data_IF_421760273188
#
_entry.id   IF_421760273188
#
_cell.length_a   1.000
_cell.length_b   1.000
_cell.length_c   1.000
_cell.angle_alpha   90.00
_cell.angle_beta   90.00
_cell.angle_gamma   90.00
#
_symmetry.space_group_name_H-M   'P 1'
#
loop_
_entity.id
_entity.type
_entity.pdbx_description
1 polymer ?
#
# COMPACT_ATOMS: atom_id res chain seq x y z
N UNK A 1 -47.00 31.48 20.48
CA UNK A 1 -46.20 30.74 19.76
C UNK A 1 -45.50 29.05 19.82
N UNK A 2 -46.13 28.47 19.76
CA UNK A 2 -46.74 28.02 18.34
C UNK A 2 -45.61 26.75 18.29
N UNK A 3 -45.53 26.04 19.38
CA UNK A 3 -44.68 24.31 18.89
C UNK A 3 -45.00 23.69 17.92
N UNK A 4 -46.26 24.09 17.48
CA UNK A 4 -46.32 23.26 16.12
C UNK A 4 -45.00 23.94 14.72
N UNK A 5 -44.74 25.25 15.03
CA UNK A 5 -43.84 25.76 13.97
C UNK A 5 -42.56 24.97 13.99
N UNK A 6 -42.30 25.29 15.38
CA UNK A 6 -40.88 24.64 15.98
C UNK A 6 -40.87 22.84 15.48
N UNK A 7 -41.47 22.17 15.66
CA UNK A 7 -41.77 20.84 15.13
C UNK A 7 -41.91 20.64 13.41
N UNK A 8 -42.54 21.68 12.98
CA UNK A 8 -42.49 21.64 11.14
C UNK A 8 -40.54 22.05 11.31
N UNK A 9 -40.27 23.19 11.66
CA UNK A 9 -38.70 23.50 11.15
C UNK A 9 -37.69 22.04 11.79
N UNK A 10 -37.99 21.45 12.28
CA UNK A 10 -37.00 20.39 12.75
C UNK A 10 -37.61 19.27 12.07
N UNK A 11 -38.54 18.87 11.97
CA UNK A 11 -39.01 17.45 10.53
C UNK A 11 -38.19 18.22 9.28
N UNK A 12 -38.26 19.32 8.73
CA UNK A 12 -37.74 19.96 7.57
C UNK A 12 -36.26 19.64 8.11
N UNK A 13 -35.36 20.19 8.87
CA UNK A 13 -34.09 19.78 9.40
C UNK A 13 -33.54 18.44 9.47
N UNK A 14 -34.45 17.48 9.37
CA UNK A 14 -34.09 15.91 9.65
C UNK A 14 -34.11 15.64 8.26
N UNK A 15 -35.39 16.06 7.32
CA UNK A 15 -35.73 15.32 6.12
C UNK A 15 -34.27 15.85 5.05
N UNK A 16 -33.42 16.88 5.23
CA UNK A 16 -32.40 17.70 4.88
C UNK A 16 -31.11 17.25 4.89
N UNK A 17 -31.16 16.90 6.59
CA UNK A 17 -30.00 15.44 6.82
C UNK A 17 -29.96 14.27 6.46
N UNK A 18 -30.95 13.37 6.22
CA UNK A 18 -31.25 12.41 5.58
C UNK A 18 -30.92 12.43 3.98
N UNK A 19 -31.30 13.35 3.05
CA UNK A 19 -31.00 13.73 1.74
C UNK A 19 -29.48 13.60 1.80
N UNK A 20 -29.04 14.60 2.59
CA UNK A 20 -27.00 14.57 2.60
C UNK A 20 -26.57 13.13 2.66
N UNK A 21 -26.88 12.44 3.77
CA UNK A 21 -26.35 11.20 4.18
C UNK A 21 -26.81 10.45 3.13
N UNK A 22 -28.06 10.14 2.47
CA UNK A 22 -27.88 9.35 1.25
C UNK A 22 -27.17 9.73 0.22
N UNK A 23 -27.40 11.17 -0.22
CA UNK A 23 -26.20 11.76 -1.29
C UNK A 23 -24.56 11.04 -0.75
N UNK A 24 -24.12 11.39 0.50
CA UNK A 24 -22.55 11.19 0.38
C UNK A 24 -22.38 9.87 0.91
N UNK A 25 -23.38 8.88 0.88
CA UNK A 25 -23.78 7.23 0.52
C UNK A 25 -23.15 7.04 -0.64
N UNK A 26 -24.58 7.32 -1.65
CA UNK A 26 -24.18 7.56 -3.06
C UNK A 26 -22.84 7.77 -3.50
N UNK A 27 -22.10 8.88 -3.14
CA UNK A 27 -21.04 9.18 -3.59
C UNK A 27 -19.80 8.51 -3.29
N UNK A 28 -19.57 8.46 -1.83
CA UNK A 28 -18.70 7.30 -1.67
C UNK A 28 -18.67 5.87 -2.19
N UNK A 29 -19.89 5.37 -2.16
CA UNK A 29 -19.85 3.99 -3.36
C UNK A 29 -19.52 4.27 -4.73
N UNK A 30 -19.18 5.46 -5.08
CA UNK A 30 -19.12 5.56 -6.46
C UNK A 30 -17.51 5.88 -6.67
N UNK A 31 -17.00 6.41 -5.82
CA UNK A 31 -15.74 6.58 -5.49
C UNK A 31 -15.12 5.14 -5.21
N UNK A 32 -15.62 4.66 -3.85
CA UNK A 32 -15.15 3.01 -4.20
C UNK A 32 -15.21 2.18 -5.27
N UNK A 33 -16.16 2.12 -6.16
CA UNK A 33 -16.27 1.72 -7.65
C UNK A 33 -14.99 1.96 -8.04
N UNK A 34 -14.60 3.74 -8.11
CA UNK A 34 -13.22 3.66 -9.32
C UNK A 34 -12.37 3.50 -8.72
N UNK A 35 -12.19 3.56 -7.20
CA UNK A 35 -11.02 3.22 -6.58
C UNK A 35 -10.34 1.96 -7.27
N UNK A 36 -11.49 0.66 -6.75
CA UNK A 36 -11.43 -0.50 -6.89
C UNK A 36 -10.96 -0.64 -8.65
N UNK A 37 -11.68 -0.15 -9.95
CA UNK A 37 -11.11 -0.29 -11.07
C UNK A 37 -9.90 0.16 -11.57
N UNK A 38 -9.48 1.35 -11.12
CA UNK A 38 -8.27 1.80 -10.99
C UNK A 38 -7.19 1.03 -10.34
N UNK A 39 -7.49 0.29 -9.14
CA UNK A 39 -6.25 -0.16 -8.66
C UNK A 39 -6.45 -1.77 -9.45
N UNK A 40 -7.29 -2.25 -9.72
CA UNK A 40 -7.20 -3.31 -11.22
C UNK A 40 -6.44 -2.66 -12.62
N UNK A 41 -6.56 -1.59 -12.64
CA UNK A 41 -6.18 -1.28 -13.79
C UNK A 41 -3.94 -1.32 -13.69
N UNK A 42 -3.84 -0.75 -12.70
CA UNK A 42 -2.43 0.04 -12.16
C UNK A 42 -2.14 -1.70 -11.95
N UNK A 43 -2.66 -3.00 -11.79
CA UNK A 43 -2.40 -3.85 -11.09
C UNK A 43 -2.00 -5.19 -12.40
N UNK A 44 -3.12 -4.84 -13.47
CA UNK A 44 -2.95 -5.57 -14.78
C UNK A 44 -1.74 -4.83 -15.91
N UNK A 45 -1.19 -3.47 -15.40
CA UNK A 45 -0.53 -2.54 -15.81
C UNK A 45 0.88 -3.35 -15.61
N UNK A 46 0.90 -3.30 -14.46
CA UNK A 46 2.18 -4.04 -13.49
C UNK A 46 2.61 -5.24 -14.14
N UNK A 47 1.36 -6.12 -13.98
CA UNK A 47 1.87 -7.62 -14.47
C UNK A 47 2.07 -7.73 -15.96
N UNK A 48 1.56 -6.77 -16.89
CA UNK A 48 1.89 -6.75 -18.11
C UNK A 48 3.76 -6.46 -18.45
N UNK A 49 3.57 -5.65 -17.35
CA UNK A 49 5.22 -5.37 -17.64
C UNK A 49 6.00 -6.20 -16.77
N UNK A 50 5.30 -7.23 -16.60
CA UNK A 50 6.29 -8.20 -16.00
C UNK A 50 6.69 -8.17 -14.41
N UNK A 51 5.49 -7.43 -13.84
CA UNK A 51 5.77 -7.41 -12.26
C UNK A 51 5.28 -8.96 -11.81
N UNK A 52 5.93 -9.58 -11.37
CA UNK A 52 5.30 -11.49 -10.90
C UNK A 52 5.60 -11.65 -8.98
N UNK A 53 6.68 -10.53 -8.54
CA UNK A 53 6.83 -10.88 -7.10
C UNK A 53 7.64 -9.42 -7.08
N UNK A 54 7.79 -9.68 -5.58
CA UNK A 54 8.67 -8.27 -4.46
C UNK A 54 10.18 -8.11 -5.66
N UNK A 55 10.73 -8.93 -6.29
CA UNK A 55 11.59 -8.64 -6.79
C UNK A 55 11.21 -7.71 -8.33
N UNK A 56 10.27 -8.62 -8.89
CA UNK A 56 9.93 -7.62 -10.38
C UNK A 56 9.31 -6.14 -9.72
N UNK A 57 8.84 -6.21 -8.66
CA UNK A 57 8.61 -4.81 -8.28
C UNK A 57 9.59 -3.92 -8.09
N UNK A 58 10.67 -4.44 -7.58
CA UNK A 58 11.94 -3.32 -7.00
C UNK A 58 12.92 -2.55 -8.92
N UNK A 59 12.35 -4.35 -9.89
CA UNK A 59 12.99 -3.92 -11.01
C UNK A 59 11.94 -2.75 -11.89
N UNK A 60 10.67 -3.06 -11.14
CA UNK A 60 10.30 -1.87 -12.00
C UNK A 60 10.43 -0.53 -11.43
N UNK A 61 10.58 -0.78 -10.34
CA UNK A 61 10.67 0.56 -9.42
C UNK A 61 12.11 1.84 -10.12
N UNK A 62 13.78 0.54 -10.28
CA UNK A 62 14.49 1.02 -10.87
C UNK A 62 14.39 1.23 -12.35
N UNK A 63 13.37 1.07 -12.98
CA UNK A 63 12.88 1.10 -14.34
C UNK A 63 12.54 2.81 -14.61
N UNK A 64 11.41 3.01 -13.56
CA UNK A 64 10.77 4.09 -13.77
C UNK A 64 12.02 5.03 -13.11
N UNK A 65 12.42 4.68 -12.16
CA UNK A 65 13.62 5.90 -11.70
C UNK A 65 14.83 6.03 -12.25
N UNK A 66 15.29 5.08 -13.23
CA UNK A 66 16.43 5.37 -14.71
C UNK A 66 17.64 4.92 -13.68
N UNK A 67 16.89 3.59 -13.14
CA UNK A 67 18.52 3.25 -12.43
C UNK A 67 18.91 2.04 -13.18
N UNK A 68 20.63 1.95 -13.52
CA UNK A 68 21.02 1.15 -14.10
C UNK A 68 21.02 -0.14 -12.85
N UNK A 69 20.67 -1.07 -13.89
CA UNK A 69 20.62 -2.68 -13.01
C UNK A 69 22.16 -3.05 -12.30
N UNK A 70 22.85 -2.76 -13.10
CA UNK A 70 24.27 -3.01 -12.44
C UNK A 70 24.80 -1.68 -11.36
N UNK A 71 24.16 -0.78 -10.93
CA UNK A 71 24.48 0.08 -10.04
C UNK A 71 23.55 0.20 -9.04
N UNK A 72 22.60 -0.78 -8.48
CA UNK A 72 21.48 -0.84 -8.02
C UNK A 72 21.77 -0.09 -6.91
N UNK A 73 22.84 -0.27 -5.62
CA UNK A 73 22.77 0.73 -4.80
C UNK A 73 23.35 2.12 -5.12
N UNK A 74 23.43 2.62 -6.05
CA UNK A 74 24.26 4.33 -6.45
C UNK A 74 23.07 4.56 -6.64
N UNK A 75 21.90 4.08 -7.62
CA UNK A 75 20.50 4.70 -8.03
C UNK A 75 19.64 4.45 -6.95
N UNK A 76 19.28 3.38 -6.12
CA UNK A 76 18.96 3.87 -4.85
C UNK A 76 19.39 4.84 -4.43
N UNK A 77 20.96 5.22 -3.50
CA UNK A 77 21.37 5.97 -3.19
C UNK A 77 20.71 7.52 -3.79
N UNK A 78 20.70 7.93 -5.10
CA UNK A 78 20.03 8.72 -5.98
C UNK A 78 18.51 8.93 -5.79
N UNK A 79 17.55 7.97 -5.86
CA UNK A 79 16.59 8.20 -5.37
C UNK A 79 16.44 8.34 -4.02
N UNK A 80 16.71 7.90 -3.30
CA UNK A 80 16.49 7.81 -1.71
C UNK A 80 16.92 9.41 -0.96
N UNK A 81 18.26 10.20 -1.97
CA UNK A 81 18.09 11.67 -1.52
C UNK A 81 17.29 12.76 -1.95
N UNK A 82 16.05 12.20 -3.32
CA UNK A 82 15.01 13.01 -3.43
C UNK A 82 13.52 12.40 -2.92
N UNK A 83 13.49 11.17 -2.53
CA UNK A 83 12.33 10.91 -1.63
C UNK A 83 12.88 10.87 -0.42
N UNK A 84 12.80 12.02 0.22
CA UNK A 84 12.58 12.10 2.14
C UNK A 84 10.92 11.25 2.85
N UNK A 85 10.26 10.91 1.75
CA UNK A 85 8.72 10.48 2.91
C UNK A 85 9.72 8.91 2.87
N UNK A 86 9.90 8.28 1.56
CA UNK A 86 10.91 6.71 2.03
C UNK A 86 11.86 6.54 2.37
N UNK A 87 12.30 7.46 2.72
CA UNK A 87 14.37 7.66 3.78
C UNK A 87 13.12 7.79 5.44
N UNK A 88 11.99 8.52 5.53
CA UNK A 88 11.39 8.91 6.88
C UNK A 88 10.76 7.20 7.11
N UNK A 89 10.30 6.85 6.17
CA UNK A 89 9.54 5.64 6.44
C UNK A 89 10.30 4.21 6.97
N UNK A 90 11.31 4.29 5.88
CA UNK A 90 12.84 3.32 5.99
C UNK A 90 13.36 3.57 7.52
N UNK A 91 13.81 4.47 8.16
CA UNK A 91 14.56 4.61 9.34
C UNK A 91 13.50 4.17 10.52
N UNK A 92 12.06 4.62 10.13
CA UNK A 92 10.74 4.40 11.24
C UNK A 92 11.00 2.76 11.46
N UNK A 93 10.32 2.32 9.86
CA UNK A 93 10.18 0.87 9.91
C UNK A 93 11.29 -0.05 10.29
N UNK A 94 12.43 -0.19 9.82
CA UNK A 94 14.02 -0.20 9.65
C UNK A 94 14.77 -0.18 10.36
N UNK A 95 14.57 0.49 11.94
CA UNK A 95 15.71 0.93 12.50
C UNK A 95 16.83 0.19 12.37
N UNK A 96 17.05 -0.94 12.32
CA UNK A 96 18.60 -1.50 11.95
C UNK A 96 19.43 -1.41 11.07
N UNK A 97 18.50 -1.19 10.17
CA UNK A 97 19.54 -0.54 8.72
C UNK A 97 20.18 0.83 8.94
N UNK A 98 20.33 1.52 10.04
CA UNK A 98 20.60 2.83 10.42
C UNK A 98 21.42 2.35 11.47
N UNK A 99 23.07 3.14 11.60
CA UNK A 99 23.89 2.54 12.18
C UNK A 99 23.12 3.54 13.47
N UNK A 100 23.58 2.82 14.62
CA UNK A 100 23.02 4.11 15.83
C UNK A 100 23.29 5.65 16.29
N UNK A 101 24.78 5.78 15.36
CA UNK A 101 25.08 7.38 15.38
C UNK A 101 24.84 7.84 14.16
N UNK A 102 24.19 7.26 13.39
CA UNK A 102 23.29 8.20 12.22
C UNK A 102 21.90 8.77 12.21
N UNK A 103 22.09 10.13 12.41
CA UNK A 103 20.84 10.65 12.71
C UNK A 103 19.85 10.82 11.10
N UNK A 104 18.43 11.00 11.44
CA UNK A 104 17.44 10.85 10.05
C UNK A 104 18.05 12.14 9.31
N UNK A 105 18.94 12.98 9.62
CA UNK A 105 19.28 14.13 8.30
C UNK A 105 20.97 14.22 8.12
N UNK A 106 21.53 12.66 8.15
CA UNK A 106 22.96 13.03 7.69
C UNK A 106 22.85 12.23 6.40
N UNK A 107 24.11 12.88 5.77
CA UNK A 107 24.32 13.16 4.74
C UNK A 107 24.45 11.62 3.77
N UNK A 108 25.14 10.80 4.90
CA UNK A 108 25.38 9.61 4.31
C UNK A 108 24.14 8.85 4.35
N UNK A 109 22.84 8.73 5.22
CA UNK A 109 21.78 8.37 5.01
C UNK A 109 21.55 7.27 4.04
N UNK A 110 21.10 8.62 2.50
CA UNK A 110 20.99 7.87 1.58
C UNK A 110 21.49 6.88 1.06
N UNK A 111 23.00 6.82 1.08
CA UNK A 111 23.72 5.52 0.80
C UNK A 111 23.61 4.01 1.85
N UNK A 112 23.81 4.37 2.85
CA UNK A 112 23.35 3.23 3.78
C UNK A 112 22.10 2.54 3.47
N UNK A 113 20.95 3.27 2.94
CA UNK A 113 19.84 2.99 2.89
C UNK A 113 20.01 2.21 1.41
N UNK A 114 20.56 2.77 0.38
CA UNK A 114 20.36 2.34 -0.96
C UNK A 114 21.39 1.03 -0.94
N UNK A 115 21.96 0.88 -0.16
CA UNK A 115 23.39 -0.09 0.20
C UNK A 115 22.17 -1.36 0.39
N UNK A 116 21.16 -1.35 1.71
CA UNK A 116 20.58 -1.91 2.44
C UNK A 116 19.68 -2.45 1.02
N UNK A 117 18.42 -1.21 0.50
CA UNK A 117 17.92 -1.91 -1.04
C UNK A 117 18.40 -2.62 -1.94
N UNK A 118 19.80 -2.71 -2.45
CA UNK A 118 20.39 -3.31 -3.16
C UNK A 118 20.70 -4.57 -2.53
N UNK A 119 20.98 -4.94 -1.48
CA UNK A 119 21.12 -6.22 -0.56
C UNK A 119 19.65 -6.91 -0.98
N UNK A 120 18.58 -6.32 -0.69
CA UNK A 120 17.55 -7.07 -0.53
C UNK A 120 16.95 -7.75 -1.60
N UNK A 121 17.90 -7.27 -3.25
CA UNK A 121 17.82 -7.91 -4.23
C UNK A 121 18.26 -9.57 -4.17
N UNK A 122 19.19 -9.66 -3.39
CA UNK A 122 19.80 -10.61 -2.93
C UNK A 122 18.85 -11.76 -2.50
N UNK A 123 18.47 -11.15 -1.26
CA UNK A 123 17.29 -11.98 -0.23
C UNK A 123 16.23 -12.02 -0.88
N UNK A 124 15.56 -11.80 -1.93
CA UNK A 124 14.02 -11.70 -2.28
C UNK A 124 14.22 -12.82 -3.61
N UNK A 125 14.09 -13.81 -2.96
CA UNK A 125 13.43 -15.46 -3.60
C UNK A 125 12.09 -15.10 -4.45
N UNK A 126 12.41 -15.65 -5.69
CA UNK A 126 11.43 -15.79 -6.50
C UNK A 126 9.90 -16.21 -5.73
N UNK A 127 9.03 -16.12 -5.96
CA UNK A 127 7.31 -16.61 -5.11
C UNK A 127 7.34 -16.51 -3.36
N UNK A 128 8.12 -16.09 -2.92
CA UNK A 128 7.74 -15.43 -1.66
C UNK A 128 6.52 -14.60 -1.40
N UNK A 129 7.21 -13.06 -2.05
CA UNK A 129 6.51 -12.03 -2.05
C UNK A 129 5.50 -11.80 -3.32
N UNK A 130 4.48 -12.40 -3.65
CA UNK A 130 4.12 -13.00 -5.26
C UNK A 130 3.26 -11.85 -5.36
N UNK A 131 3.30 -11.27 -6.72
CA UNK A 131 1.94 -10.24 -7.26
C UNK A 131 0.67 -10.95 -7.82
N UNK A 132 -0.18 -10.90 -7.79
CA UNK A 132 -1.84 -10.91 -7.28
C UNK A 132 -2.53 -10.35 -8.43
N UNK A 133 -2.86 -11.08 -9.38
CA UNK A 133 -3.85 -10.47 -10.14
C UNK A 133 -5.45 -11.14 -9.83
N UNK A 134 -5.42 -12.23 -8.88
CA UNK A 134 -7.11 -12.66 -9.21
C UNK A 134 -7.47 -13.30 -7.38
N UNK A 135 -6.76 -12.74 -6.70
CA UNK A 135 -7.06 -13.25 -4.93
C UNK A 135 -7.70 -11.63 -4.53
N UNK A 136 -8.15 -12.06 -3.47
CA UNK A 136 -8.76 -10.90 -2.52
C UNK A 136 -7.42 -9.88 -2.25
N UNK A 137 -7.54 -9.19 -3.17
CA UNK A 137 -5.91 -8.55 -2.96
C UNK A 137 -4.67 -8.48 -3.71
N UNK A 138 -5.44 -7.20 -4.73
CA UNK A 138 -4.25 -6.48 -6.28
C UNK A 138 -3.60 -5.87 -5.43
N UNK A 139 -1.98 -6.92 -5.44
CA UNK A 139 -0.84 -6.07 -6.17
C UNK A 139 -0.17 -7.12 -5.25
N UNK A 140 0.86 -6.66 -4.82
CA UNK A 140 1.92 -7.12 -3.95
C UNK A 140 1.58 -7.62 -2.96
N UNK A 141 1.27 -9.55 -2.60
CA UNK A 141 1.37 -9.75 -1.00
C UNK A 141 2.50 -9.87 -0.48
N UNK A 142 2.88 -9.27 0.43
CA UNK A 142 3.62 -9.07 1.37
C UNK A 142 3.63 -10.21 2.30
N UNK A 143 4.60 -11.13 2.75
CA UNK A 143 4.55 -12.12 3.47
C UNK A 143 5.07 -11.61 4.99
N UNK A 144 4.73 -11.48 6.38
CA UNK A 144 5.43 -11.00 7.42
C UNK A 144 6.59 -11.77 7.42
N UNK A 145 7.78 -11.40 7.97
CA UNK A 145 9.06 -11.94 8.66
C UNK A 145 9.83 -12.74 7.54
N UNK A 146 9.09 -13.03 6.39
CA UNK A 146 10.50 -13.56 5.09
C UNK A 146 10.75 -12.76 4.08
N UNK A 147 12.10 -13.00 4.34
CA UNK A 147 13.50 -14.07 5.00
C UNK A 147 13.66 -13.28 6.23
N UNK A 148 13.20 -12.05 6.24
CA UNK A 148 12.66 -11.13 7.76
C UNK A 148 12.32 -10.38 7.77
N UNK A 149 11.55 -9.49 9.31
CA UNK A 149 10.76 -8.53 9.11
C UNK A 149 11.27 -7.13 8.64
N UNK A 150 13.06 -7.35 8.60
CA UNK A 150 13.19 -5.94 8.15
C UNK A 150 12.64 -5.73 6.28
N UNK A 151 12.85 -6.78 5.78
CA UNK A 151 12.46 -7.30 4.32
C UNK A 151 11.34 -6.63 4.15
N UNK A 152 10.34 -7.56 5.02
CA UNK A 152 8.44 -7.06 4.61
C UNK A 152 8.47 -5.47 5.03
N UNK A 153 9.02 -5.61 6.11
CA UNK A 153 8.69 -3.55 6.32
C UNK A 153 9.46 -2.53 5.77
N UNK A 154 10.61 -2.94 4.50
CA UNK A 154 11.31 -2.08 3.79
C UNK A 154 10.39 -2.35 2.48
N UNK A 155 9.68 -3.64 2.23
CA UNK A 155 8.86 -3.45 0.80
C UNK A 155 7.87 -2.87 0.77
N UNK A 156 7.01 -2.57 2.49
CA UNK A 156 6.02 -1.99 2.55
C UNK A 156 6.02 -0.42 1.94
N UNK A 157 7.04 -0.07 2.15
CA UNK A 157 7.75 1.47 2.18
C UNK A 157 7.98 1.90 1.24
N UNK A 158 8.66 1.05 0.62
CA UNK A 158 8.69 0.77 -1.57
C UNK A 158 7.44 1.33 -1.83
N UNK A 159 6.65 0.02 -1.60
CA UNK A 159 5.31 -0.08 -2.07
C UNK A 159 4.39 1.30 -1.98
N UNK A 160 4.71 1.43 -1.11
CA UNK A 160 3.39 3.15 -0.43
C UNK A 160 4.04 4.23 -1.71
N UNK A 161 5.54 3.89 -1.50
CA UNK A 161 6.03 5.42 -1.63
C UNK A 161 5.76 5.51 -3.22
N UNK A 162 6.33 4.36 -3.99
CA UNK A 162 5.88 4.33 -5.71
C UNK A 162 4.04 3.92 -6.05
N UNK A 163 3.61 4.05 -5.32
CA UNK A 163 1.80 3.69 -5.55
C UNK A 163 1.93 2.44 -5.97
N UNK A 164 2.95 1.56 -5.61
CA UNK A 164 2.31 -0.13 -6.19
C UNK A 164 1.36 -1.02 -4.72
N UNK A 165 0.31 -1.38 -5.31
CA UNK A 165 -0.59 -1.98 -4.74
C UNK A 165 -0.23 -2.96 -3.80
N UNK A 166 -0.44 -3.25 -2.60
CA UNK A 166 0.25 -4.34 -1.59
C UNK A 166 -0.84 -4.77 -0.71
N UNK A 167 -0.57 -6.05 0.32
CA UNK A 167 -1.55 -6.44 1.15
C UNK A 167 -0.48 -7.00 1.96
N UNK A 168 -0.84 -7.17 2.82
CA UNK A 168 -0.29 -8.38 3.91
C UNK A 168 -1.19 -9.57 3.92
N UNK A 169 -0.26 -10.62 3.90
CA UNK A 169 -1.24 -12.59 3.77
C UNK A 169 -1.89 -12.42 5.08
N UNK A 170 -1.34 -12.41 6.22
CA UNK A 170 -2.49 -12.25 7.09
C UNK A 170 -3.82 -11.46 6.87
N UNK A 171 -3.95 -10.63 6.50
CA UNK A 171 -5.18 -9.54 5.93
C UNK A 171 -6.36 -10.70 4.90
N UNK A 172 -5.32 -11.45 4.04
CA UNK A 172 -6.03 -12.41 3.16
C UNK A 172 -7.07 -13.39 4.06
N UNK A 173 -6.31 -14.12 5.36
CA UNK A 173 -6.48 -15.07 5.91
C UNK A 173 -8.27 -14.58 7.15
N UNK A 174 -7.98 -13.05 7.31
CA UNK A 174 -9.19 -12.92 7.52
C UNK A 174 -10.39 -12.09 6.91
N UNK A 175 -9.85 -11.57 5.83
CA UNK A 175 -11.06 -11.27 4.89
C UNK A 175 -11.90 -12.72 4.15
N UNK A 176 -11.35 -13.94 4.11
CA UNK A 176 -11.99 -15.24 4.19
C UNK A 176 -12.85 -15.61 4.92
N UNK A 177 -12.33 -15.33 6.15
CA UNK A 177 -13.46 -15.38 7.36
C UNK A 177 -14.65 -14.56 7.38
N UNK A 178 -14.30 -13.15 7.16
CA UNK A 178 -15.86 -12.32 7.07
C UNK A 178 -16.55 -12.51 6.35
N UNK A 179 -15.72 -12.58 4.86
CA UNK A 179 -16.50 -13.42 3.72
C UNK A 179 -17.56 -14.04 3.95
N UNK A 180 -17.16 -14.93 4.38
CA UNK A 180 -18.05 -16.79 4.88
C UNK A 180 -18.67 -16.39 6.12
N UNK A 181 -19.19 -15.19 6.98
CA UNK A 181 -20.27 -14.90 8.10
C UNK A 181 -21.19 -13.81 7.15
N UNK A 182 -20.36 -13.00 6.45
CA UNK A 182 -21.58 -12.12 5.47
C UNK A 182 -22.37 -12.96 4.74
N UNK A 183 -21.47 -14.30 3.99
CA UNK A 183 -22.61 -14.72 3.28
C UNK A 183 -23.60 -16.20 3.73
N UNK A 184 -23.10 -16.16 5.16
CA UNK A 184 -23.90 -17.07 5.73
C UNK A 184 -25.04 -16.35 6.75
N UNK A 185 -25.20 -15.04 6.70
CA UNK A 185 -25.92 -13.70 6.92
C UNK A 185 -27.16 -13.22 6.17
N UNK A 186 -26.34 -13.54 4.78
CA UNK A 186 -27.38 -13.16 3.89
C UNK A 186 -28.19 -14.56 3.02
N UNK A 187 -27.59 -15.68 3.91
CA UNK A 187 -28.59 -17.22 3.22
C UNK A 187 -29.71 -17.38 4.46
N UNK A 188 -29.75 -16.85 5.48
CA UNK A 188 -30.37 -17.13 6.74
C UNK A 188 -31.52 -15.78 6.65
N UNK A 189 -31.99 -15.14 5.91
CA UNK A 189 -33.33 -14.07 5.54
C UNK A 189 -33.70 -14.35 4.52
#
# INVERSE_FOLDING_TARGET
>A
MDGTIERIQLMQKITNLCLDITNVSKENGSLENKLFKTQKNVNATMFAAGVRDARGVLDWVERAQHINSKAHGNGWRRVLRNQKELRKCLVKAVPLWVPADVGADDKSLPGILGAKIAELYGSLEPRVHVFSLFSPGFGLVIREGVPDAATSSALRCIANEFGVPWEDQEELGDRFHGLSLLHRALLLQ
#
